data_IF_192725907288
#
_entry.id   IF_192725907288
#
_cell.length_a   1.000
_cell.length_b   1.000
_cell.length_c   1.000
_cell.angle_alpha   90.00
_cell.angle_beta   90.00
_cell.angle_gamma   90.00
#
_symmetry.space_group_name_H-M   'P 1'
#
loop_
_entity.id
_entity.type
_entity.pdbx_description
1 polymer ?
#
# COMPACT_ATOMS: atom_id res chain seq x y z
N UNK A 1 11.32 3.32 -7.57
CA UNK A 1 10.96 2.27 -8.14
C UNK A 1 11.48 1.43 -8.82
N UNK A 2 11.32 0.04 -8.41
CA UNK A 2 12.10 -0.75 -9.54
C UNK A 2 11.16 -1.74 -10.47
N UNK A 3 11.12 -1.08 -11.79
CA UNK A 3 10.12 -1.64 -12.94
C UNK A 3 10.34 -3.60 -12.84
N UNK A 4 11.48 -3.82 -12.48
CA UNK A 4 11.82 -5.26 -12.56
C UNK A 4 11.01 -6.13 -11.57
N UNK A 5 10.49 -5.46 -10.15
CA UNK A 5 9.68 -5.71 -9.54
C UNK A 5 7.99 -5.78 -9.97
N UNK A 6 7.66 -4.51 -10.59
CA UNK A 6 6.83 -4.55 -11.05
C UNK A 6 6.21 -5.79 -12.23
N UNK A 7 7.27 -6.02 -13.75
CA UNK A 7 7.25 -6.62 -14.29
C UNK A 7 7.29 -7.97 -13.43
N UNK A 8 7.72 -8.76 -12.66
CA UNK A 8 7.61 -9.98 -11.92
C UNK A 8 6.67 -10.20 -11.50
N UNK A 9 5.82 -8.76 -10.80
CA UNK A 9 4.72 -9.08 -10.12
C UNK A 9 3.62 -9.39 -11.39
N UNK A 10 3.29 -8.39 -12.27
CA UNK A 10 2.41 -8.62 -13.51
C UNK A 10 2.52 -10.09 -13.66
N UNK A 11 3.86 -10.81 -14.33
CA UNK A 11 3.68 -12.15 -15.02
C UNK A 11 3.80 -13.14 -14.02
N UNK A 12 3.24 -13.18 -12.59
CA UNK A 12 3.24 -13.90 -11.59
C UNK A 12 1.71 -14.18 -11.26
N UNK A 13 1.45 -13.02 -11.92
CA UNK A 13 -0.39 -12.72 -11.21
C UNK A 13 -1.38 -13.07 -12.65
N UNK A 14 -2.59 -13.72 -12.25
CA UNK A 14 -2.97 -14.20 -11.30
C UNK A 14 -1.87 -15.91 -10.60
N UNK A 15 -1.64 -15.86 -9.36
CA UNK A 15 -1.19 -17.06 -9.30
C UNK A 15 -2.20 -18.47 -9.16
N UNK A 16 -1.85 -19.32 -10.17
CA UNK A 16 -2.51 -20.48 -10.10
C UNK A 16 -2.22 -21.67 -9.20
N UNK A 17 -2.92 -21.95 -8.33
CA UNK A 17 -2.83 -23.09 -7.56
C UNK A 17 -3.18 -24.26 -7.98
N UNK A 18 -2.84 -26.01 -7.60
CA UNK A 18 -3.32 -27.09 -8.02
C UNK A 18 -4.07 -27.98 -6.81
N UNK A 19 -4.34 -27.19 -5.49
CA UNK A 19 -5.39 -27.22 -4.73
C UNK A 19 -4.92 -26.65 -3.61
N UNK A 20 -6.00 -26.29 -2.93
CA UNK A 20 -6.50 -25.97 -1.47
C UNK A 20 -5.58 -26.29 -0.39
N UNK A 21 -4.77 -27.22 -0.38
CA UNK A 21 -3.59 -27.62 0.46
C UNK A 21 -2.38 -27.12 0.15
N UNK A 22 -2.29 -26.98 -1.07
CA UNK A 22 -0.94 -26.27 -1.15
C UNK A 22 -1.15 -24.72 -0.72
N UNK A 23 -2.24 -23.86 -1.46
CA UNK A 23 -3.11 -22.60 -0.95
C UNK A 23 -2.08 -22.50 0.90
N UNK A 24 -2.85 -23.19 1.23
CA UNK A 24 -3.00 -22.98 2.83
C UNK A 24 -1.30 -23.24 3.22
N UNK A 25 -0.89 -24.27 2.55
CA UNK A 25 0.54 -24.47 2.98
C UNK A 25 1.67 -22.83 2.67
N UNK A 26 1.32 -22.14 1.82
CA UNK A 26 1.79 -21.13 1.41
C UNK A 26 1.88 -20.15 2.11
N UNK A 27 0.19 -20.12 2.56
CA UNK A 27 -0.35 -18.91 3.65
C UNK A 27 -0.09 -19.19 4.94
N UNK A 28 0.75 -20.60 5.49
CA UNK A 28 0.91 -20.64 6.42
C UNK A 28 2.69 -20.28 7.06
N UNK A 29 3.01 -20.47 5.77
CA UNK A 29 4.50 -20.27 5.23
C UNK A 29 4.68 -18.26 5.42
N UNK A 30 3.83 -18.22 4.71
CA UNK A 30 3.68 -16.52 4.46
C UNK A 30 3.64 -15.93 5.90
N UNK A 31 2.76 -16.28 6.85
CA UNK A 31 1.79 -15.70 7.89
C UNK A 31 3.33 -15.52 8.81
N UNK A 32 4.31 -17.01 8.86
CA UNK A 32 5.42 -17.23 9.87
C UNK A 32 6.52 -16.41 9.43
N UNK A 33 6.51 -16.14 7.81
CA UNK A 33 7.65 -15.44 8.06
C UNK A 33 6.86 -13.42 8.33
N UNK A 34 5.99 -13.40 8.03
CA UNK A 34 5.29 -11.91 8.29
C UNK A 34 5.02 -11.39 9.29
N UNK A 35 4.80 -12.18 10.26
CA UNK A 35 4.61 -12.49 11.93
C UNK A 35 6.10 -12.00 12.51
N UNK A 36 7.53 -12.92 12.27
CA UNK A 36 8.43 -12.61 12.74
C UNK A 36 9.09 -11.01 12.29
N UNK A 37 9.09 -10.90 11.11
CA UNK A 37 9.46 -9.60 10.59
C UNK A 37 8.72 -8.20 11.12
N UNK A 38 7.29 -8.51 11.28
CA UNK A 38 6.57 -7.26 12.01
C UNK A 38 7.10 -7.16 13.40
N UNK A 39 7.09 -8.62 14.32
CA UNK A 39 7.18 -8.77 15.45
C UNK A 39 9.00 -7.97 15.93
N UNK A 40 9.78 -8.32 15.03
CA UNK A 40 10.92 -7.83 14.87
C UNK A 40 11.17 -6.20 14.53
N UNK A 41 10.12 -5.77 13.93
CA UNK A 41 10.69 -4.35 13.07
C UNK A 41 9.51 -3.42 14.00
N UNK A 42 8.52 -3.43 14.74
CA UNK A 42 7.32 -2.97 14.95
C UNK A 42 7.49 -3.08 16.84
N UNK A 43 7.62 -1.92 17.66
CA UNK A 43 8.11 -2.21 19.22
C UNK A 43 6.45 -2.49 19.55
N UNK A 44 5.48 -2.12 18.80
CA UNK A 44 4.06 -2.24 19.24
C UNK A 44 3.82 -3.79 19.43
N UNK A 45 3.78 -4.48 18.22
CA UNK A 45 3.64 -6.23 18.25
C UNK A 45 4.48 -6.54 18.74
N UNK A 46 5.95 -6.49 19.47
CA UNK A 46 6.52 -7.09 19.80
C UNK A 46 6.26 -7.13 21.32
N UNK A 47 5.44 -5.78 21.58
CA UNK A 47 4.95 -6.18 23.32
C UNK A 47 3.47 -6.06 23.18
N UNK A 48 2.73 -6.12 22.37
CA UNK A 48 0.78 -6.81 21.98
C UNK A 48 1.15 -8.09 21.86
N UNK A 49 2.29 -8.69 21.47
CA UNK A 49 2.45 -10.05 21.07
C UNK A 49 3.21 -10.94 22.52
N UNK A 50 3.61 -10.53 23.18
CA UNK A 50 4.52 -10.91 24.52
C UNK A 50 3.59 -11.90 25.02
N UNK A 51 4.10 -13.34 25.48
CA UNK A 51 3.67 -14.34 25.75
C UNK A 51 3.44 -15.03 24.02
N UNK A 52 3.16 -14.58 23.39
CA UNK A 52 2.76 -15.71 22.38
C UNK A 52 3.72 -16.11 21.27
N UNK A 53 3.81 -17.19 20.79
CA UNK A 53 5.07 -17.51 20.00
C UNK A 53 4.21 -16.86 18.40
N UNK A 54 5.46 -17.01 17.52
CA UNK A 54 4.66 -16.78 16.09
C UNK A 54 4.10 -17.63 15.33
N UNK A 55 3.97 -18.79 16.42
CA UNK A 55 3.26 -19.69 15.13
C UNK A 55 1.60 -19.32 16.02
N UNK A 56 1.45 -18.79 17.22
CA UNK A 56 -0.15 -18.97 17.60
C UNK A 56 -0.49 -17.84 17.09
N UNK A 57 -0.09 -17.05 15.96
CA UNK A 57 -0.58 -15.82 15.19
C UNK A 57 -2.18 -15.96 15.16
N UNK A 58 -3.08 -16.85 15.12
CA UNK A 58 -4.24 -16.55 14.87
C UNK A 58 -5.24 -16.73 16.35
N UNK A 59 -3.93 -16.47 17.65
CA UNK A 59 -4.53 -16.14 19.33
C UNK A 59 -3.83 -14.53 19.30
N UNK A 60 -3.34 -13.83 18.27
CA UNK A 60 -3.17 -12.57 18.51
C UNK A 60 -3.97 -12.04 18.99
N UNK A 61 -3.91 -10.59 19.89
CA UNK A 61 -4.92 -10.18 20.42
C UNK A 61 -5.20 -9.25 19.30
N UNK A 62 -6.48 -8.77 19.05
CA UNK A 62 -7.11 -8.08 18.02
C UNK A 62 -6.69 -6.09 18.35
N UNK A 63 -6.41 -5.35 17.36
CA UNK A 63 -6.68 -4.03 17.72
C UNK A 63 -7.48 -3.71 16.69
N UNK A 64 -8.11 -2.11 17.07
CA UNK A 64 -8.84 -1.67 16.75
C UNK A 64 -8.29 -0.26 15.54
N UNK A 65 -9.13 0.64 15.31
CA UNK A 65 -8.64 1.74 14.52
C UNK A 65 -7.90 2.74 15.32
N UNK A 66 -8.72 2.73 16.96
CA UNK A 66 -8.02 3.76 17.75
C UNK A 66 -6.84 3.47 18.23
N UNK A 67 -6.57 2.26 18.46
CA UNK A 67 -5.45 1.43 19.36
C UNK A 67 -4.39 1.91 18.56
N UNK A 68 -4.49 1.73 16.93
CA UNK A 68 -3.72 1.44 15.88
C UNK A 68 -3.33 2.92 16.44
N UNK A 69 -3.97 4.45 15.98
CA UNK A 69 -3.73 5.44 15.76
C UNK A 69 -2.88 5.90 16.98
N UNK A 70 -3.29 5.84 18.18
CA UNK A 70 -2.86 6.04 19.62
C UNK A 70 -1.43 5.31 19.62
N UNK A 71 -0.97 4.49 18.75
CA UNK A 71 0.72 4.07 19.02
C UNK A 71 1.16 3.86 17.71
N UNK A 72 0.85 4.57 16.60
CA UNK A 72 1.44 4.38 14.99
C UNK A 72 2.80 4.43 14.85
N UNK A 73 3.44 5.33 16.13
CA UNK A 73 4.99 5.37 15.78
C UNK A 73 5.70 4.09 15.83
N UNK A 74 4.84 3.28 16.74
CA UNK A 74 5.40 2.03 17.30
C UNK A 74 5.19 1.07 16.83
N UNK A 75 3.79 0.86 15.88
CA UNK A 75 3.65 -0.17 15.24
C UNK A 75 3.88 0.07 14.17
N UNK A 76 4.45 1.05 13.22
CA UNK A 76 4.93 0.88 11.70
C UNK A 76 6.34 0.05 12.17
N UNK A 77 6.80 -0.79 10.90
CA UNK A 77 8.03 -1.19 10.90
C UNK A 77 8.86 -0.66 10.56
N UNK A 78 9.02 1.14 10.48
CA UNK A 78 10.07 1.92 10.02
C UNK A 78 10.13 2.90 11.04
N UNK A 79 10.97 3.61 11.28
CA UNK A 79 11.18 5.02 12.63
C UNK A 79 10.55 5.46 11.20
N UNK A 80 9.69 6.63 11.44
CA UNK A 80 9.54 7.81 11.58
C UNK A 80 8.69 8.99 12.18
N UNK A 81 9.55 9.95 11.82
CA UNK A 81 8.67 10.98 12.44
C UNK A 81 7.28 11.42 12.14
N UNK A 82 6.33 11.24 12.87
CA UNK A 82 4.80 11.13 12.86
C UNK A 82 4.56 13.09 12.82
N UNK A 83 5.14 13.97 13.30
CA UNK A 83 4.83 15.23 13.20
C UNK A 83 5.03 15.50 11.45
N UNK A 84 6.29 15.29 11.13
CA UNK A 84 6.94 15.47 9.89
C UNK A 84 5.69 14.33 8.63
N UNK A 85 5.42 13.38 8.91
CA UNK A 85 4.05 12.49 8.45
C UNK A 85 3.03 13.36 8.51
N UNK A 86 2.54 13.95 9.50
CA UNK A 86 1.29 14.59 9.34
C UNK A 86 1.09 16.38 8.75
N UNK A 87 1.96 16.89 8.79
CA UNK A 87 2.90 18.15 7.79
C UNK A 87 2.76 17.95 6.09
N UNK A 88 3.42 16.18 6.01
CA UNK A 88 3.68 16.21 4.84
C UNK A 88 2.00 15.44 4.10
N UNK A 89 1.12 14.88 4.66
CA UNK A 89 -0.18 14.59 4.06
C UNK A 89 -1.69 15.67 4.58
N UNK A 90 -1.33 16.90 5.28
CA UNK A 90 -1.66 17.50 5.42
C UNK A 90 -1.21 18.60 4.44
N UNK A 91 -0.79 19.07 4.16
CA UNK A 91 0.05 19.65 2.76
C UNK A 91 -0.59 19.31 1.47
N UNK A 92 -0.34 17.78 1.18
CA UNK A 92 -0.62 16.93 0.34
C UNK A 92 -1.96 17.18 -0.02
N UNK A 93 -2.93 16.96 1.33
CA UNK A 93 -4.57 17.38 0.68
C UNK A 93 -4.94 18.67 0.73
N UNK A 94 -4.38 19.62 0.73
CA UNK A 94 -4.47 20.97 0.44
C UNK A 94 -3.82 21.55 -0.89
N UNK A 95 -3.11 20.78 -1.28
CA UNK A 95 -2.43 21.82 -2.27
C UNK A 95 -2.94 20.51 -3.54
N UNK A 96 -3.50 19.61 -3.01
CA UNK A 96 -3.48 18.39 -4.20
C UNK A 96 -2.28 17.67 -4.85
N UNK A 97 -0.93 17.93 -4.37
CA UNK A 97 0.12 17.15 -5.00
C UNK A 97 0.77 16.31 -3.82
N UNK A 98 0.61 14.99 -4.34
CA UNK A 98 0.85 13.79 -3.53
C UNK A 98 2.36 13.23 -3.89
N UNK A 99 3.08 13.96 -5.01
CA UNK A 99 4.43 13.50 -5.13
C UNK A 99 5.28 13.53 -3.47
N UNK A 100 5.41 14.13 -2.88
CA UNK A 100 6.36 14.56 -1.72
C UNK A 100 6.61 12.71 -1.26
N UNK A 101 7.64 12.83 -0.26
CA UNK A 101 7.77 11.70 0.34
C UNK A 101 8.57 11.63 1.81
N UNK A 102 8.69 10.65 2.57
CA UNK A 102 9.30 10.79 3.56
C UNK A 102 10.27 9.18 3.19
N UNK A 103 11.81 10.05 2.84
CA UNK A 103 12.59 9.07 2.47
C UNK A 103 12.60 7.67 1.43
N UNK A 104 11.70 6.58 0.99
CA UNK A 104 11.35 5.81 -0.06
C UNK A 104 9.86 5.62 0.25
N UNK A 105 9.59 6.47 1.49
CA UNK A 105 7.96 5.83 1.55
C UNK A 105 6.71 7.33 0.90
N UNK A 106 5.95 6.98 0.79
CA UNK A 106 4.77 7.56 0.68
C UNK A 106 3.56 7.38 1.42
N UNK A 107 3.26 8.88 1.85
CA UNK A 107 2.89 9.06 3.10
C UNK A 107 1.42 9.75 2.48
N UNK A 108 -0.19 9.47 2.98
CA UNK A 108 -1.15 9.87 3.00
C UNK A 108 -2.30 9.36 3.84
N UNK A 109 -3.38 10.28 3.71
CA UNK A 109 -5.07 9.88 4.28
C UNK A 109 -5.95 8.50 3.90
N UNK A 110 -6.30 7.85 4.48
CA UNK A 110 -7.59 7.00 4.39
C UNK A 110 -8.18 8.08 4.60
N UNK A 111 -9.55 7.97 3.64
CA UNK A 111 -11.15 8.30 3.37
C UNK A 111 -11.56 8.62 4.61
N UNK A 112 -11.53 7.84 5.94
CA UNK A 112 -11.98 8.03 7.13
C UNK A 112 -13.34 8.19 7.32
N UNK A 113 -14.15 7.77 8.48
CA UNK A 113 -15.21 7.82 8.72
C UNK A 113 -15.97 8.23 9.87
N UNK A 114 -15.01 8.55 10.49
CA UNK A 114 -15.30 9.06 11.74
C UNK A 114 -14.50 10.04 12.29
N UNK A 115 -14.06 11.46 11.95
CA UNK A 115 -13.46 12.08 12.24
C UNK A 115 -12.03 12.71 12.74
N UNK A 116 -11.31 11.24 12.71
CA UNK A 116 -10.37 11.21 12.79
C UNK A 116 -9.47 10.50 11.06
N UNK A 117 -8.61 10.94 10.55
CA UNK A 117 -8.11 10.47 9.40
C UNK A 117 -7.16 9.73 9.64
N UNK A 118 -7.45 7.99 9.04
CA UNK A 118 -6.04 7.04 9.25
C UNK A 118 -4.78 7.43 8.36
N UNK A 119 -3.43 7.32 8.78
CA UNK A 119 -2.49 7.83 8.15
C UNK A 119 -2.08 5.98 6.81
N UNK A 120 -2.24 5.91 6.43
CA UNK A 120 -1.28 5.25 5.51
C UNK A 120 0.22 5.44 5.25
N UNK A 121 1.17 4.50 4.82
CA UNK A 121 2.48 4.36 4.64
C UNK A 121 2.75 3.52 3.97
N UNK A 122 3.90 3.89 2.43
CA UNK A 122 4.09 2.96 1.16
C UNK A 122 5.07 2.50 0.66
N UNK A 123 5.94 2.03 1.21
CA UNK A 123 7.27 1.69 0.47
C UNK A 123 7.27 1.72 -1.02
N UNK A 124 8.39 2.20 -1.74
CA UNK A 124 8.72 2.21 -3.19
C UNK A 124 8.26 0.57 -3.44
N UNK A 125 8.96 -0.38 -2.64
CA UNK A 125 8.39 -2.20 -3.02
C UNK A 125 7.18 -2.33 -2.73
N UNK A 126 6.71 -1.69 -2.16
CA UNK A 126 4.98 -1.71 -1.72
C UNK A 126 4.63 -1.56 -2.96
N UNK A 127 4.51 0.05 -3.38
CA UNK A 127 4.00 0.07 -4.47
C UNK A 127 4.21 -0.46 -5.85
N UNK A 128 5.54 -1.28 -6.12
CA UNK A 128 5.74 -1.39 -7.28
C UNK A 128 5.06 -2.93 -7.66
N UNK A 129 5.24 -3.43 -6.50
CA UNK A 129 4.14 -5.06 -6.33
C UNK A 129 2.89 -4.62 -6.45
N UNK A 130 2.20 -3.57 -5.94
CA UNK A 130 0.50 -3.60 -6.33
C UNK A 130 0.52 -2.95 -7.42
N UNK A 131 1.61 -1.92 -8.23
CA UNK A 131 1.39 -1.73 -9.77
C UNK A 131 1.18 -3.01 -10.20
N UNK A 132 2.30 -3.70 -10.65
CA UNK A 132 2.21 -4.89 -11.36
C UNK A 132 1.05 -5.99 -11.05
N UNK A 133 0.47 -5.44 -9.79
CA UNK A 133 -0.67 -6.73 -9.87
C UNK A 133 -2.31 -6.31 -10.24
N UNK A 134 -2.17 -4.68 -10.14
CA UNK A 134 -3.18 -4.29 -11.03
C UNK A 134 -3.34 -4.09 -12.26
N UNK A 135 -1.80 -3.78 -13.01
CA UNK A 135 -1.87 -4.22 -14.53
C UNK A 135 -2.26 -5.43 -14.79
N UNK A 136 -1.45 -6.55 -14.08
CA UNK A 136 -2.16 -8.14 -14.61
C UNK A 136 -3.42 -8.31 -14.21
N UNK A 137 -4.10 -7.82 -13.53
CA UNK A 137 -5.66 -7.88 -13.10
C UNK A 137 -6.68 -6.87 -14.27
N UNK A 138 -6.00 -5.61 -14.31
CA UNK A 138 -6.60 -4.57 -15.24
C UNK A 138 -6.44 -4.41 -16.55
N UNK A 139 -4.96 -4.76 -16.79
CA UNK A 139 -4.89 -4.98 -18.34
C UNK A 139 -5.65 -5.96 -19.45
N UNK A 140 -6.45 -5.65 -20.29
CA UNK A 140 -7.21 -6.78 -21.01
C UNK A 140 -6.02 -7.08 -22.24
N UNK A 141 -4.89 -7.44 -21.87
CA UNK A 141 -3.58 -7.66 -22.88
C UNK A 141 -2.42 -7.40 -22.19
N UNK A 142 -1.17 -7.35 -23.12
CA UNK A 142 0.37 -7.46 -22.58
C UNK A 142 0.44 -6.02 -21.88
N UNK A 143 1.51 -6.51 -21.13
CA UNK A 143 1.82 -5.07 -20.80
C UNK A 143 2.95 -4.55 -21.33
N UNK A 144 3.33 -5.18 -22.96
CA UNK A 144 3.73 -3.97 -24.04
C UNK A 144 2.82 -3.36 -24.62
N UNK A 145 1.66 -4.10 -24.77
CA UNK A 145 0.99 -2.85 -25.41
C UNK A 145 0.24 -1.68 -24.78
N UNK A 146 0.23 -0.31 -25.94
CA UNK A 146 0.20 0.48 -26.02
C UNK A 146 -1.70 0.99 -24.61
N UNK A 147 -1.77 1.79 -23.95
CA UNK A 147 -2.71 2.24 -22.81
C UNK A 147 -3.12 3.28 -22.33
N UNK A 148 -3.97 4.31 -22.09
CA UNK A 148 -4.08 5.32 -21.86
C UNK A 148 -5.23 5.23 -20.39
N UNK A 149 -5.40 5.02 -19.51
CA UNK A 149 -6.08 4.20 -18.06
C UNK A 149 -6.17 5.57 -17.06
N UNK A 150 -7.53 5.80 -17.04
CA UNK A 150 -8.05 7.12 -16.19
C UNK A 150 -8.18 6.37 -14.81
N UNK A 151 -7.65 6.87 -13.83
CA UNK A 151 -7.65 6.93 -12.06
C UNK A 151 -8.76 7.80 -11.58
N UNK A 152 -9.82 7.33 -11.60
CA UNK A 152 -10.89 8.02 -10.67
C UNK A 152 -10.91 8.32 -9.42
N UNK A 153 -10.11 8.90 -8.62
CA UNK A 153 -9.48 8.41 -7.18
C UNK A 153 -9.96 10.23 -6.08
N UNK A 154 -10.30 9.88 -5.03
CA UNK A 154 -10.26 10.90 -4.45
C UNK A 154 -9.21 11.68 -3.39
N UNK A 155 -8.21 10.75 -4.45
CA UNK A 155 -6.48 11.06 -3.50
C UNK A 155 -5.57 10.31 -4.62
N UNK A 156 -4.62 11.03 -5.15
CA UNK A 156 -3.18 10.70 -5.85
C UNK A 156 -2.70 10.30 -5.25
N UNK A 157 -1.76 9.24 -5.65
CA UNK A 157 -0.47 8.62 -5.41
C UNK A 157 0.78 8.32 -6.09
N UNK A 158 1.66 8.02 -5.75
CA UNK A 158 2.95 8.38 -6.27
C UNK A 158 3.08 6.41 -7.22
N UNK A 159 2.06 5.76 -6.68
CA UNK A 159 1.55 4.44 -6.93
C UNK A 159 1.90 3.74 -8.61
N UNK A 160 1.23 4.97 -9.02
CA UNK A 160 0.78 4.66 -10.67
C UNK A 160 1.82 5.51 -11.56
N UNK A 161 2.60 6.44 -10.88
CA UNK A 161 3.08 7.59 -11.80
C UNK A 161 4.53 7.11 -12.27
N UNK A 162 5.04 6.73 -10.82
CA UNK A 162 6.04 6.00 -11.05
C UNK A 162 5.95 4.67 -11.98
N UNK A 163 5.67 4.24 -12.45
CA UNK A 163 4.91 2.73 -13.08
C UNK A 163 4.70 3.07 -14.45
N UNK A 164 4.35 4.30 -14.51
CA UNK A 164 4.17 5.14 -16.08
C UNK A 164 5.39 4.78 -17.23
N UNK A 165 4.23 4.77 -18.09
CA UNK A 165 5.92 4.56 -19.61
C UNK A 165 5.63 4.94 -20.56
N UNK A 166 6.60 4.92 -22.07
CA UNK A 166 5.77 5.68 -23.07
C UNK A 166 4.51 4.53 -23.30
N UNK A 167 4.61 3.61 -23.13
CA UNK A 167 3.36 2.98 -23.70
C UNK A 167 2.53 2.54 -22.57
N UNK A 168 2.67 3.00 -21.37
CA UNK A 168 1.53 2.51 -20.53
C UNK A 168 1.34 4.20 -19.74
N UNK A 169 0.30 4.92 -20.47
CA UNK A 169 -0.18 6.73 -19.63
C UNK A 169 -1.29 6.40 -18.72
N UNK A 170 -0.69 6.83 -17.19
CA UNK A 170 -1.59 7.32 -16.29
C UNK A 170 -2.65 8.77 -16.33
N UNK A 171 -3.50 8.37 -16.27
CA UNK A 171 -4.18 9.81 -16.02
C UNK A 171 -5.04 10.03 -15.13
N UNK A 172 -4.75 10.71 -14.11
CA UNK A 172 -5.74 11.24 -12.56
C UNK A 172 -6.59 11.97 -12.22
N UNK A 173 -7.68 11.89 -12.09
CA UNK A 173 -9.34 12.56 -12.32
C UNK A 173 -9.66 12.45 -10.84
N UNK A 174 -9.20 13.88 -10.14
CA UNK A 174 -9.94 13.77 -8.83
C UNK A 174 -11.41 13.99 -8.70
N UNK A 175 -11.67 12.79 -7.92
CA UNK A 175 -12.93 13.02 -7.47
C UNK A 175 -13.24 14.18 -6.69
N UNK A 176 -13.03 15.20 -5.89
CA UNK A 176 -13.42 15.83 -5.51
C UNK A 176 -13.33 17.41 -6.07
N UNK A 177 -12.60 17.73 -7.48
CA UNK A 177 -13.19 18.28 -8.62
C UNK A 177 -14.65 18.33 -9.25
N UNK A 178 -15.08 19.44 -9.89
CA UNK A 178 -16.30 19.41 -10.72
C UNK A 178 -16.26 18.24 -11.93
N UNK A 179 -17.33 17.77 -12.39
CA UNK A 179 -17.41 16.30 -13.53
C UNK A 179 -16.84 17.21 -14.63
N UNK A 180 -17.19 18.25 -15.13
CA UNK A 180 -17.07 19.34 -16.26
C UNK A 180 -14.93 19.38 -16.26
N UNK A 181 -14.58 19.14 -15.41
CA UNK A 181 -12.99 19.55 -14.96
C UNK A 181 -12.09 18.15 -15.17
N UNK A 182 -12.86 16.72 -15.49
CA UNK A 182 -12.42 15.47 -15.54
C UNK A 182 -12.68 14.81 -16.89
N UNK A 183 -12.85 15.62 -18.03
CA UNK A 183 -13.36 15.09 -18.96
C UNK A 183 -11.99 15.51 -20.33
N UNK A 184 -10.71 16.55 -19.82
CA UNK A 184 -9.59 17.06 -20.54
C UNK A 184 -8.38 16.04 -20.30
#
# INVERSE_FOLDING_TARGET
MSKLRTLFRYFTTPKKFHSRQRIEKIQRQGMKRQVKFVRKNSPFYAKHWEGLSDDEWAKFPLIDKSIMMDNLADLLTTRLDMNQARELADRAEQNRDFSPKIGPYSIGYSSGTSGSRGMHFLSEKEQASWAGFMLSRGLDGSIFARYKIGLILRANSNTFESVGSSRIKFNFYDLMKPLDELHD
#
